data_IF_963149333999
#
_entry.id   IF_963149333999
#
_cell.length_a   1.000
_cell.length_b   1.000
_cell.length_c   1.000
_cell.angle_alpha   90.00
_cell.angle_beta   90.00
_cell.angle_gamma   90.00
#
_symmetry.space_group_name_H-M   'P 1'
#
loop_
_entity.id
_entity.type
_entity.pdbx_description
1 polymer ?
#
# COMPACT_ATOMS: atom_id res chain seq x y z
N UNK A 1 -6.95 -17.71 -10.81
CA UNK A 1 -7.48 -16.99 -10.51
C UNK A 1 -7.76 -16.06 -9.04
N UNK A 2 -7.28 -15.31 -8.98
CA UNK A 2 -7.05 -14.63 -7.69
C UNK A 2 -8.48 -14.69 -6.61
N UNK A 3 -8.32 -15.01 -5.15
CA UNK A 3 -9.24 -15.06 -4.75
C UNK A 3 -10.00 -13.97 -4.64
N UNK A 4 -9.45 -12.84 -4.95
CA UNK A 4 -9.72 -10.97 -4.80
C UNK A 4 -10.58 -11.06 -5.73
N UNK A 5 -10.15 -11.66 -6.54
CA UNK A 5 -11.19 -11.97 -8.12
C UNK A 5 -12.74 -12.57 -7.92
N UNK A 6 -12.58 -13.89 -7.14
CA UNK A 6 -13.58 -15.02 -6.95
C UNK A 6 -14.46 -13.69 -5.92
N UNK A 7 -14.24 -12.94 -5.15
CA UNK A 7 -14.82 -12.25 -4.12
C UNK A 7 -15.43 -11.27 -5.06
N UNK A 8 -15.28 -10.63 -6.52
CA UNK A 8 -15.70 -9.81 -7.34
C UNK A 8 -14.95 -8.63 -7.55
N UNK A 9 -13.67 -8.67 -7.03
CA UNK A 9 -12.75 -7.38 -6.99
C UNK A 9 -12.10 -6.61 -5.74
N UNK A 10 -11.45 -5.63 -5.97
CA UNK A 10 -11.04 -5.51 -4.65
C UNK A 10 -11.99 -4.65 -3.54
N UNK A 11 -12.68 -3.63 -3.77
CA UNK A 11 -13.27 -3.03 -3.06
C UNK A 11 -14.57 -4.12 -2.31
N UNK A 12 -14.94 -5.40 -2.84
CA UNK A 12 -15.66 -6.04 -2.14
C UNK A 12 -15.02 -7.37 -1.38
N UNK A 13 -13.76 -7.53 -1.91
CA UNK A 13 -12.93 -8.60 -1.38
C UNK A 13 -12.71 -7.69 0.45
N UNK A 14 -12.15 -6.22 0.01
CA UNK A 14 -11.66 -5.29 1.36
C UNK A 14 -12.84 -5.40 2.27
N UNK A 15 -13.95 -4.96 2.04
CA UNK A 15 -16.04 -4.64 2.04
C UNK A 15 -16.08 -6.55 3.13
N UNK A 16 -16.04 -7.79 2.80
CA UNK A 16 -15.66 -8.84 2.85
C UNK A 16 -15.10 -8.54 4.28
N UNK A 17 -13.26 -9.12 3.93
CA UNK A 17 -12.46 -8.78 5.18
C UNK A 17 -12.41 -8.08 6.19
N UNK A 18 -13.35 -6.72 6.38
CA UNK A 18 -13.70 -5.83 6.97
C UNK A 18 -14.58 -6.38 7.85
N UNK A 19 -16.08 -6.64 7.73
CA UNK A 19 -16.91 -7.90 8.12
C UNK A 19 -16.19 -8.96 8.60
N UNK A 20 -15.47 -9.74 8.53
CA UNK A 20 -15.20 -10.72 9.37
C UNK A 20 -14.38 -10.50 10.67
N UNK A 21 -13.43 -9.69 10.34
CA UNK A 21 -12.73 -8.88 11.07
C UNK A 21 -13.66 -8.20 12.58
N UNK A 22 -15.02 -7.47 12.24
CA UNK A 22 -16.06 -6.82 12.85
C UNK A 22 -16.39 -8.02 13.81
N UNK A 23 -16.97 -9.04 13.20
CA UNK A 23 -17.60 -10.24 13.85
C UNK A 23 -16.48 -11.25 14.75
N UNK A 24 -15.57 -10.32 14.88
CA UNK A 24 -14.34 -11.22 15.88
C UNK A 24 -13.89 -12.78 15.86
N UNK A 25 -13.30 -12.57 14.81
CA UNK A 25 -13.34 -14.02 14.27
C UNK A 25 -12.31 -15.35 15.45
N UNK A 26 -12.75 -16.13 15.38
CA UNK A 26 -12.09 -17.17 16.33
C UNK A 26 -10.55 -17.33 16.08
N UNK A 27 -10.12 -17.42 14.55
CA UNK A 27 -8.80 -17.55 14.26
C UNK A 27 -7.93 -16.21 14.48
N UNK A 28 -6.95 -15.38 15.13
CA UNK A 28 -6.43 -14.46 14.93
C UNK A 28 -6.01 -14.28 13.66
N UNK A 29 -5.28 -15.70 12.94
CA UNK A 29 -4.41 -15.81 11.81
C UNK A 29 -5.27 -15.71 10.06
N UNK A 30 -6.56 -15.52 10.62
CA UNK A 30 -7.57 -15.19 9.06
C UNK A 30 -7.34 -13.80 8.60
N UNK A 31 -7.43 -13.13 9.56
CA UNK A 31 -7.42 -11.75 9.74
C UNK A 31 -5.61 -10.95 8.83
N UNK A 32 -4.77 -11.87 9.66
CA UNK A 32 -3.23 -11.33 8.93
C UNK A 32 -2.67 -11.76 7.93
N UNK A 33 -3.81 -13.20 7.30
CA UNK A 33 -3.76 -13.55 6.00
C UNK A 33 -4.38 -12.91 4.65
N UNK A 34 -5.87 -12.05 5.95
CA UNK A 34 -6.77 -11.35 4.67
C UNK A 34 -5.63 -10.32 4.52
N UNK A 35 -5.27 -9.25 5.15
CA UNK A 35 -4.71 -8.33 5.32
C UNK A 35 -3.69 -8.01 4.29
N UNK A 36 -2.71 -9.09 4.44
CA UNK A 36 -1.61 -9.61 3.34
C UNK A 36 -2.09 -9.95 2.18
N UNK A 37 -3.35 -10.55 1.74
CA UNK A 37 -4.13 -10.75 0.10
C UNK A 37 -4.38 -9.33 0.08
N UNK A 38 -4.88 -8.48 0.62
CA UNK A 38 -5.15 -6.95 0.26
C UNK A 38 -3.90 -6.46 -0.09
N UNK A 39 -2.94 -6.92 0.84
CA UNK A 39 -1.93 -5.77 0.32
C UNK A 39 -0.88 -6.00 -0.89
N UNK A 40 -0.58 -7.49 -1.18
CA UNK A 40 -0.18 -8.36 -2.15
C UNK A 40 -1.05 -7.74 -3.42
N UNK A 41 -2.39 -7.60 -3.37
CA UNK A 41 -2.91 -7.34 -4.89
C UNK A 41 -3.20 -5.54 -4.64
N UNK A 42 -3.43 -4.95 -4.09
CA UNK A 42 -2.63 -3.51 -4.09
C UNK A 42 -1.20 -3.60 -4.90
N UNK A 43 -0.38 -4.32 -4.20
CA UNK A 43 1.37 -3.41 -5.00
C UNK A 43 1.24 -4.09 -6.59
N UNK A 44 0.24 -5.40 -6.67
CA UNK A 44 0.48 -5.99 -7.78
C UNK A 44 -0.52 -4.85 -9.36
N UNK A 45 -1.58 -4.09 -8.99
CA UNK A 45 -2.32 -3.54 -9.38
C UNK A 45 -2.53 -2.17 -9.23
N UNK A 46 -1.04 -1.46 -8.23
CA UNK A 46 -0.92 0.11 -8.57
C UNK A 46 -2.10 0.56 -7.58
N UNK A 47 -2.46 0.11 -7.13
CA UNK A 47 -3.81 0.66 -5.63
C UNK A 47 -2.66 1.27 -4.26
N UNK A 48 -3.08 2.70 -4.75
CA UNK A 48 -2.98 3.09 -3.09
C UNK A 48 -3.75 3.37 -2.25
N UNK A 49 -3.42 3.32 -0.52
CA UNK A 49 -4.67 3.66 0.15
C UNK A 49 -3.62 4.55 1.32
N UNK A 50 -4.53 5.36 2.06
CA UNK A 50 -3.62 6.16 3.28
C UNK A 50 -3.10 4.99 3.91
N UNK A 51 -1.91 5.35 4.76
CA UNK A 51 -0.90 4.53 5.40
C UNK A 51 0.12 3.66 4.79
N UNK A 52 -0.02 3.54 3.37
CA UNK A 52 0.69 2.65 2.51
C UNK A 52 2.49 3.77 2.45
N UNK A 53 3.41 2.46 2.52
CA UNK A 53 4.68 3.23 2.32
C UNK A 53 4.84 2.84 1.24
N UNK A 54 5.37 4.09 0.43
CA UNK A 54 5.93 4.06 -0.99
C UNK A 54 6.78 4.39 -1.30
N UNK A 55 7.72 4.39 -2.36
CA UNK A 55 8.93 4.49 -2.73
C UNK A 55 9.03 5.20 -4.18
N UNK A 56 9.68 6.47 -4.35
CA UNK A 56 10.03 6.90 -5.91
C UNK A 56 9.96 6.12 -6.91
N UNK A 57 9.50 5.99 -8.31
CA UNK A 57 10.80 5.20 -8.91
C UNK A 57 11.72 5.12 -9.87
N UNK A 58 11.83 6.97 -10.10
CA UNK A 58 12.57 7.82 -10.74
C UNK A 58 13.32 8.63 -9.80
N UNK A 59 13.33 9.28 -8.60
CA UNK A 59 14.16 9.72 -7.79
C UNK A 59 15.14 8.54 -7.04
N UNK A 60 16.29 8.80 -6.67
CA UNK A 60 17.41 8.67 -6.11
C UNK A 60 17.62 8.80 -5.02
N UNK A 61 16.78 9.63 -4.29
CA UNK A 61 16.63 10.16 -2.28
C UNK A 61 16.68 8.68 -1.63
N UNK A 62 16.04 7.73 -2.07
CA UNK A 62 15.72 6.23 -1.76
C UNK A 62 15.12 6.76 -0.90
N UNK A 63 13.84 7.47 -0.50
CA UNK A 63 13.24 7.74 0.52
C UNK A 63 12.14 7.10 0.37
N UNK A 64 11.83 6.36 1.55
CA UNK A 64 10.22 6.20 1.72
C UNK A 64 9.48 6.81 2.62
N UNK A 65 8.35 7.07 2.07
CA UNK A 65 7.02 8.10 2.41
C UNK A 65 6.03 7.35 2.46
N UNK A 66 5.00 7.59 3.36
CA UNK A 66 3.78 7.52 4.30
C UNK A 66 2.90 7.94 3.02
N UNK A 67 1.65 7.47 2.91
CA UNK A 67 0.46 8.03 2.16
C UNK A 67 -0.71 8.59 3.48
N UNK A 68 -0.67 9.67 3.66
CA UNK A 68 -1.58 10.46 4.23
C UNK A 68 -2.66 10.56 3.45
N UNK A 69 -3.12 10.70 2.21
CA UNK A 69 -4.28 10.88 0.85
C UNK A 69 -3.99 10.35 0.29
N UNK A 70 -4.72 9.47 -0.79
CA UNK A 70 -5.37 9.47 -1.81
C UNK A 70 -6.25 10.47 -2.32
N UNK A 71 -6.12 10.95 -3.76
CA UNK A 71 -6.85 11.61 -4.84
C UNK A 71 -7.11 11.15 -5.87
N UNK A 72 -8.27 9.41 -5.80
CA UNK A 72 -8.31 8.97 -7.27
C UNK A 72 -8.63 9.52 -8.45
N UNK A 73 -9.55 11.02 -8.26
CA UNK A 73 -10.07 11.49 -9.18
C UNK A 73 -8.44 12.47 -9.76
N UNK A 74 -7.80 13.06 -9.20
CA UNK A 74 -6.53 13.69 -9.96
C UNK A 74 -5.32 12.90 -9.94
N UNK A 75 -5.56 11.20 -9.39
CA UNK A 75 -4.40 10.37 -9.38
C UNK A 75 -2.66 11.04 -8.37
N UNK A 76 -3.82 11.68 -8.09
CA UNK A 76 -2.21 12.01 -6.58
C UNK A 76 -2.09 11.94 -5.56
N UNK A 77 -0.95 12.15 -4.94
CA UNK A 77 -0.69 11.27 -3.56
C UNK A 77 -0.56 12.48 -2.20
N UNK A 78 -1.28 12.68 -1.34
CA UNK A 78 -0.27 13.30 -0.30
C UNK A 78 0.39 12.53 0.56
N UNK A 79 1.58 12.62 0.48
CA UNK A 79 2.88 11.45 1.17
C UNK A 79 3.54 12.57 2.28
N UNK A 80 3.70 11.93 3.42
CA UNK A 80 4.97 12.68 4.66
C UNK A 80 6.46 12.78 3.69
N UNK A 81 6.81 13.80 4.34
CA UNK A 81 8.46 14.02 4.34
C UNK A 81 8.83 12.85 4.99
N UNK A 82 10.35 12.57 4.80
CA UNK A 82 10.97 11.66 5.14
C UNK A 82 11.12 11.86 7.28
N UNK A 83 10.90 12.97 7.35
CA UNK A 83 10.87 13.35 8.85
C UNK A 83 9.40 13.12 9.41
N UNK A 84 8.64 12.87 8.41
CA UNK A 84 7.35 13.28 9.15
C UNK A 84 7.06 14.68 9.47
N UNK A 85 7.36 15.86 9.08
CA UNK A 85 7.37 16.99 9.67
C UNK A 85 6.11 17.79 8.97
N UNK A 86 5.89 17.44 7.57
CA UNK A 86 5.12 18.08 6.94
C UNK A 86 4.55 16.89 5.79
N UNK A 87 3.67 17.35 4.70
CA UNK A 87 3.20 16.87 3.81
C UNK A 87 3.24 17.89 2.65
N UNK A 88 2.72 16.52 1.31
CA UNK A 88 2.88 17.46 -0.27
C UNK A 88 2.58 16.50 -1.15
N UNK A 89 1.80 17.10 -1.72
CA UNK A 89 1.34 16.63 -3.20
C UNK A 89 2.00 15.83 -4.30
N UNK A 90 1.69 14.53 -4.84
CA UNK A 90 2.38 14.09 -5.75
C UNK A 90 1.73 13.31 -6.96
N UNK A 91 2.27 13.52 -7.83
CA UNK A 91 2.02 12.52 -8.66
C UNK A 91 2.21 10.90 -8.71
N UNK A 92 0.89 10.50 -8.01
CA UNK A 92 0.75 8.87 -7.83
C UNK A 92 1.71 7.90 -8.69
N UNK A 93 1.82 8.47 -10.05
CA UNK A 93 2.75 7.19 -11.69
C UNK A 93 4.45 7.55 -11.43
N UNK A 94 4.64 8.31 -10.60
CA UNK A 94 5.91 8.68 -9.90
C UNK A 94 6.28 7.44 -8.81
N UNK A 95 5.78 6.76 -8.86
CA UNK A 95 5.62 6.11 -6.64
C UNK A 95 5.58 4.90 -6.95
N UNK A 96 5.99 3.68 -6.52
CA UNK A 96 5.05 2.29 -6.26
C UNK A 96 5.56 1.85 -4.90
N UNK A 97 4.52 0.80 -4.19
CA UNK A 97 4.95 0.28 -2.82
C UNK A 97 5.68 -0.40 -2.96
N UNK A 98 6.30 0.34 -1.71
CA UNK A 98 8.09 -0.12 -1.17
C UNK A 98 7.43 -1.78 -1.01
N UNK A 99 8.28 -2.75 -0.88
CA UNK A 99 8.50 -3.90 -0.82
C UNK A 99 8.86 -4.07 0.83
N UNK A 100 8.94 -4.88 1.46
CA UNK A 100 9.27 -5.45 2.66
C UNK A 100 10.55 -5.17 3.13
N UNK A 101 11.41 -5.99 2.24
CA UNK A 101 13.12 -5.42 2.44
C UNK A 101 13.31 -3.90 2.57
N UNK A 102 12.66 -2.97 1.63
CA UNK A 102 13.17 -1.79 1.66
C UNK A 102 12.53 -1.19 2.86
N UNK A 103 11.28 -1.75 3.50
CA UNK A 103 10.59 -0.94 4.55
C UNK A 103 11.44 -1.33 5.70
N UNK A 104 11.79 -2.92 5.52
CA UNK A 104 12.70 -2.78 7.36
C UNK A 104 14.34 -2.21 6.82
N UNK A 105 14.44 -2.12 5.78
CA UNK A 105 15.69 -1.24 5.59
C UNK A 105 15.76 0.15 5.81
N UNK A 106 14.26 0.90 5.99
CA UNK A 106 14.23 1.86 5.79
C UNK A 106 14.30 3.18 4.72
N UNK A 107 14.67 2.39 4.04
CA UNK A 107 15.70 2.75 2.59
C UNK A 107 15.11 2.07 1.27
N UNK A 108 14.91 2.46 -0.06
CA UNK A 108 14.81 1.86 -1.61
C UNK A 108 15.97 1.24 -1.53
N UNK A 109 16.32 -0.25 -1.84
CA UNK A 109 17.25 -0.65 -2.01
C UNK A 109 17.37 -0.73 -3.44
N UNK A 110 18.79 -0.19 -3.92
CA UNK A 110 19.88 -0.33 -4.92
C UNK A 110 19.73 -1.70 -5.58
N UNK A 111 18.73 -2.21 -6.95
CA UNK A 111 18.59 -2.79 -7.63
C UNK A 111 20.16 -3.17 -8.33
N UNK A 112 21.56 -3.85 -7.12
CA UNK A 112 22.58 -3.98 -8.30
C UNK A 112 22.25 -4.64 -9.94
N UNK A 113 22.32 -4.16 -11.10
CA UNK A 113 22.28 -4.01 -12.07
C UNK A 113 23.40 -5.51 -12.85
#
# INVERSE_FOLDING_TARGET
>A
MNLIEQLGGYERAKHEFKMIKEMKPIYPGEIETNDRLLLEYRRQHNIFESDDLVTSKKWVDGSIHKIELVDSEDRTLKIFSHDMAFSYWVDSRNYRHATDEEIKAGKRLEVNQ
#
